data_IF_824952989468
#
_entry.id   IF_824952989468
#
_cell.length_a   1.000
_cell.length_b   1.000
_cell.length_c   1.000
_cell.angle_alpha   90.00
_cell.angle_beta   90.00
_cell.angle_gamma   90.00
#
_symmetry.space_group_name_H-M   'P 1'
#
loop_
_entity.id
_entity.type
_entity.pdbx_description
1 polymer ?
#
# COMPACT_ATOMS: atom_id res chain seq x y z
N UNK A 1 28.24 10.92 -24.83
CA UNK A 1 29.16 11.44 -23.84
C UNK A 1 28.33 12.80 -23.12
N UNK A 2 28.55 12.73 -21.76
CA UNK A 2 27.82 14.23 -20.92
C UNK A 2 26.94 13.93 -20.75
N UNK A 3 26.27 14.29 -19.59
CA UNK A 3 27.10 13.95 -17.76
C UNK A 3 26.12 13.58 -16.55
N UNK A 4 26.53 12.78 -15.95
CA UNK A 4 26.02 12.33 -14.55
C UNK A 4 26.47 13.24 -13.75
N UNK A 5 25.57 13.91 -13.20
CA UNK A 5 25.46 14.84 -12.22
C UNK A 5 24.73 14.05 -10.83
N UNK A 6 26.29 13.77 -10.36
CA UNK A 6 25.67 12.81 -8.95
C UNK A 6 25.42 14.02 -7.37
N UNK A 7 23.89 13.42 -6.79
CA UNK A 7 23.79 14.39 -5.35
C UNK A 7 23.97 13.52 -4.35
N UNK A 8 25.06 13.45 -3.55
CA UNK A 8 24.90 13.20 -1.89
C UNK A 8 24.17 13.72 -1.37
N UNK A 9 23.13 12.53 -0.86
CA UNK A 9 21.89 13.34 0.33
C UNK A 9 22.72 12.28 1.36
N UNK A 10 22.99 13.31 2.41
CA UNK A 10 23.72 11.92 3.38
C UNK A 10 22.75 11.97 4.22
N UNK A 11 21.54 10.88 5.39
CA UNK A 11 21.02 10.95 6.06
C UNK A 11 21.68 10.32 7.39
N UNK A 12 21.61 10.94 8.07
CA UNK A 12 22.54 10.18 9.60
C UNK A 12 21.18 9.72 10.13
N UNK A 13 20.87 8.64 10.73
CA UNK A 13 20.20 8.37 11.61
C UNK A 13 21.29 7.72 12.90
N UNK A 14 20.71 8.17 13.99
CA UNK A 14 21.63 8.04 15.01
C UNK A 14 20.57 6.50 15.63
N UNK A 15 21.44 5.78 16.02
CA UNK A 15 21.20 4.30 16.68
C UNK A 15 21.38 4.41 18.00
N UNK A 16 20.77 4.53 19.25
CA UNK A 16 20.05 4.20 20.39
C UNK A 16 20.57 2.85 20.83
N UNK A 17 20.90 2.17 21.03
CA UNK A 17 21.51 0.22 21.28
C UNK A 17 21.32 0.63 23.28
N UNK A 18 20.42 -0.02 24.18
CA UNK A 18 19.86 -0.53 25.26
C UNK A 18 19.58 -1.48 25.72
N UNK A 19 21.04 -2.24 25.62
CA UNK A 19 20.55 -4.14 26.22
C UNK A 19 21.12 -3.79 26.98
N UNK A 20 20.10 -4.08 28.45
CA UNK A 20 20.76 -5.35 29.77
C UNK A 20 20.34 -5.62 29.89
N UNK A 21 20.77 -7.28 30.01
CA UNK A 21 20.48 -8.59 30.07
C UNK A 21 20.67 -8.52 32.30
N UNK A 22 19.82 -9.13 32.71
CA UNK A 22 20.29 -9.64 33.96
C UNK A 22 19.36 -10.43 34.60
N UNK A 23 20.17 -11.50 34.69
CA UNK A 23 19.23 -12.82 35.03
C UNK A 23 19.14 -13.03 36.80
N UNK A 24 18.21 -13.91 37.38
CA UNK A 24 18.41 -14.51 38.24
C UNK A 24 17.43 -15.52 38.57
N UNK A 25 17.43 -17.17 38.35
CA UNK A 25 16.24 -18.13 38.45
C UNK A 25 15.89 -18.20 39.70
N UNK A 26 14.57 -19.29 39.72
CA UNK A 26 13.91 -19.94 40.50
C UNK A 26 13.46 -21.07 39.96
N UNK A 27 13.78 -22.12 40.20
CA UNK A 27 12.80 -23.43 39.81
C UNK A 27 11.52 -23.79 41.14
N UNK A 28 10.44 -24.34 40.38
CA UNK A 28 10.05 -25.17 40.99
C UNK A 28 8.64 -26.11 40.24
N UNK A 29 9.55 -27.22 40.57
CA UNK A 29 8.37 -28.34 39.80
C UNK A 29 7.14 -27.79 39.51
N UNK A 30 6.38 -28.28 38.62
CA UNK A 30 4.99 -28.66 38.92
C UNK A 30 5.06 -29.25 37.24
N UNK A 31 3.81 -30.34 37.13
CA UNK A 31 3.34 -31.34 36.65
C UNK A 31 3.10 -30.68 35.24
N UNK A 32 3.36 -30.76 33.97
CA UNK A 32 2.93 -30.45 32.41
C UNK A 32 2.03 -30.70 32.00
N UNK A 33 0.52 -30.13 32.60
CA UNK A 33 0.10 -29.87 31.75
C UNK A 33 -0.01 -29.89 30.39
N UNK A 34 -0.09 -30.55 29.64
CA UNK A 34 0.53 -30.54 27.69
C UNK A 34 -1.42 -29.97 27.41
N UNK A 35 -1.32 -28.65 27.00
CA UNK A 35 -2.57 -28.15 26.48
C UNK A 35 -2.57 -28.80 25.23
N UNK A 36 -3.42 -29.66 24.73
CA UNK A 36 -4.17 -30.05 23.49
C UNK A 36 -3.76 -29.12 22.45
N UNK A 37 -2.21 -28.44 22.19
CA UNK A 37 -1.96 -27.45 20.86
C UNK A 37 -3.34 -27.32 19.82
N UNK A 38 -4.08 -26.16 20.65
CA UNK A 38 -5.22 -25.89 19.30
C UNK A 38 -3.95 -25.47 18.31
N UNK A 39 -3.77 -26.49 17.33
CA UNK A 39 -3.51 -26.19 15.65
C UNK A 39 -4.62 -24.71 15.25
N UNK A 40 -4.24 -23.57 15.54
CA UNK A 40 -4.82 -22.94 15.33
C UNK A 40 -4.48 -22.54 13.60
N UNK A 41 -5.77 -23.33 13.08
CA UNK A 41 -6.28 -23.91 11.53
C UNK A 41 -5.69 -21.95 10.90
N UNK A 42 -4.60 -21.60 10.57
CA UNK A 42 -4.44 -20.30 10.10
C UNK A 42 -4.52 -20.26 8.21
N UNK A 43 -5.04 -21.13 8.66
CA UNK A 43 -5.07 -21.54 6.63
C UNK A 43 -6.32 -20.48 6.13
N UNK A 44 -6.01 -19.26 5.21
CA UNK A 44 -6.79 -18.52 4.59
C UNK A 44 -6.47 -19.81 3.59
N UNK A 45 -7.40 -19.76 2.51
CA UNK A 45 -7.09 -20.64 1.67
C UNK A 45 -6.57 -20.05 0.29
N UNK A 46 -5.67 -19.96 -0.21
CA UNK A 46 -5.20 -19.57 -1.39
C UNK A 46 -5.71 -19.61 -2.38
N UNK A 47 -6.47 -18.27 -2.82
CA UNK A 47 -7.20 -17.99 -4.36
C UNK A 47 -6.68 -17.26 -4.57
N UNK A 48 -6.08 -17.77 -6.16
CA UNK A 48 -5.25 -16.98 -7.43
C UNK A 48 -6.83 -16.08 -7.78
N UNK A 49 -6.62 -15.04 -8.12
CA UNK A 49 -7.84 -13.88 -8.37
C UNK A 49 -6.94 -13.83 -9.99
N UNK A 50 -8.20 -13.93 -11.12
CA UNK A 50 -8.03 -13.99 -12.45
C UNK A 50 -7.67 -12.20 -12.81
N UNK A 51 -6.63 -11.86 -13.01
CA UNK A 51 -6.36 -10.41 -13.48
C UNK A 51 -5.90 -9.92 -14.60
N UNK A 52 -6.01 -8.93 -15.38
CA UNK A 52 -5.42 -8.60 -16.59
C UNK A 52 -4.25 -8.67 -16.77
N UNK A 53 -3.70 -8.46 -17.93
CA UNK A 53 -2.13 -8.63 -18.45
C UNK A 53 -1.50 -7.36 -17.67
N UNK A 54 -0.78 -6.93 -17.17
CA UNK A 54 -0.16 -5.85 -17.00
C UNK A 54 0.86 -5.37 -18.05
N UNK A 55 0.72 -4.02 -18.10
CA UNK A 55 1.91 -3.09 -19.04
C UNK A 55 2.67 -2.96 -18.57
N UNK A 56 3.32 -2.59 -17.32
CA UNK A 56 4.30 -2.70 -16.84
C UNK A 56 5.47 -3.89 -16.00
N UNK A 57 6.23 -3.28 -15.95
CA UNK A 57 7.42 -4.54 -14.76
C UNK A 57 7.42 -3.80 -13.60
N UNK A 58 6.95 -5.28 -13.03
CA UNK A 58 6.54 -5.35 -11.10
C UNK A 58 7.47 -5.96 -10.73
N UNK A 59 8.11 -7.13 -11.77
CA UNK A 59 8.49 -8.10 -10.98
C UNK A 59 10.08 -7.96 -11.51
N UNK A 60 11.02 -7.98 -10.18
CA UNK A 60 12.43 -7.92 -10.90
C UNK A 60 13.17 -8.90 -10.15
N UNK A 61 13.37 -10.48 -10.84
CA UNK A 61 13.35 -11.50 -10.41
C UNK A 61 15.61 -11.63 -10.60
N UNK A 62 16.19 -10.80 -9.60
CA UNK A 62 17.38 -11.00 -10.13
C UNK A 62 18.43 -12.18 -9.61
N UNK A 63 17.49 -13.04 -9.08
CA UNK A 63 18.05 -14.34 -8.62
C UNK A 63 17.87 -14.98 -9.36
N UNK A 64 17.05 -15.23 -10.45
CA UNK A 64 17.06 -16.03 -11.30
C UNK A 64 16.05 -17.31 -10.39
N UNK A 65 14.84 -17.64 -9.64
CA UNK A 65 14.33 -18.00 -8.99
C UNK A 65 13.19 -18.40 -9.60
N UNK A 66 12.48 -17.47 -10.35
CA UNK A 66 11.16 -17.53 -10.59
C UNK A 66 10.97 -18.43 -12.33
N UNK A 67 10.01 -19.17 -12.45
CA UNK A 67 9.72 -19.12 -13.22
C UNK A 67 9.05 -18.27 -14.11
N UNK A 68 9.22 -18.44 -15.78
CA UNK A 68 8.57 -17.28 -16.60
C UNK A 68 7.11 -17.33 -16.60
N UNK A 69 6.29 -18.11 -16.25
CA UNK A 69 5.14 -18.48 -15.51
C UNK A 69 4.63 -17.47 -14.37
N UNK A 70 5.68 -18.25 -13.36
CA UNK A 70 5.64 -16.93 -11.96
C UNK A 70 5.66 -15.72 -11.82
N UNK A 71 6.92 -15.11 -12.87
CA UNK A 71 6.92 -13.80 -13.20
C UNK A 71 6.01 -13.11 -13.78
N UNK A 72 5.54 -13.50 -14.96
CA UNK A 72 4.10 -13.16 -15.32
C UNK A 72 2.97 -13.13 -14.47
N UNK A 73 2.71 -14.27 -14.26
CA UNK A 73 1.54 -13.91 -12.97
C UNK A 73 1.51 -13.25 -11.70
N UNK A 74 2.60 -13.14 -11.01
CA UNK A 74 3.03 -12.13 -10.21
C UNK A 74 3.14 -10.75 -10.37
N UNK A 75 3.93 -10.81 -12.12
CA UNK A 75 3.60 -9.13 -12.55
C UNK A 75 2.53 -8.33 -13.02
N UNK A 76 1.20 -9.30 -13.45
CA UNK A 76 0.38 -9.31 -13.94
C UNK A 76 -0.91 -9.14 -12.43
N UNK A 77 -0.61 -9.72 -11.44
CA UNK A 77 -1.28 -9.40 -10.08
C UNK A 77 -0.53 -8.21 -9.42
N UNK A 78 1.25 -7.91 -9.42
CA UNK A 78 1.30 -6.83 -9.18
C UNK A 78 0.86 -5.41 -9.98
N UNK A 79 0.30 -5.46 -11.32
CA UNK A 79 -0.11 -4.65 -12.12
C UNK A 79 -1.39 -4.05 -11.75
N UNK A 80 -2.39 -5.37 -11.39
CA UNK A 80 -3.92 -5.24 -10.73
C UNK A 80 -3.81 -4.25 -9.60
N UNK A 81 -2.93 -4.47 -8.56
CA UNK A 81 -2.88 -3.73 -7.48
C UNK A 81 -2.20 -2.35 -7.98
N UNK A 82 -1.80 -2.22 -8.38
CA UNK A 82 -0.96 -0.84 -9.46
C UNK A 82 -2.23 -0.08 -10.01
N UNK A 83 -3.20 -0.74 -10.72
CA UNK A 83 -3.99 0.20 -11.38
C UNK A 83 -5.59 -0.32 -10.28
N UNK A 84 -6.29 -0.98 -9.19
CA UNK A 84 -7.62 -0.89 -8.89
C UNK A 84 -7.11 -0.16 -7.77
N UNK A 85 -5.78 -0.79 -6.88
CA UNK A 85 -5.95 -0.11 -5.57
C UNK A 85 -4.66 0.90 -4.85
N UNK A 86 -4.00 1.46 -6.50
CA UNK A 86 -3.25 2.44 -6.45
C UNK A 86 -1.76 2.27 -5.48
N UNK A 87 -1.90 1.20 -5.41
CA UNK A 87 -0.68 0.81 -4.95
C UNK A 87 0.15 0.56 -5.67
N UNK A 88 1.86 1.01 -5.16
CA UNK A 88 3.03 0.48 -5.94
C UNK A 88 4.14 -0.67 -5.91
N UNK A 89 3.47 -1.41 -6.28
CA UNK A 89 3.25 -2.76 -5.93
C UNK A 89 4.62 -3.46 -6.47
N UNK A 90 5.64 -4.08 -5.92
CA UNK A 90 6.71 -4.94 -6.46
C UNK A 90 7.45 -5.61 -6.30
N UNK A 91 8.35 -7.06 -6.50
CA UNK A 91 8.49 -8.24 -6.03
C UNK A 91 9.94 -8.42 -6.60
N UNK A 92 10.89 -8.46 -5.89
CA UNK A 92 12.07 -8.33 -6.01
C UNK A 92 12.32 -9.38 -5.59
N UNK A 93 13.37 -10.15 -6.11
CA UNK A 93 14.45 -11.55 -5.62
C UNK A 93 15.81 -11.35 -5.74
N UNK A 94 16.70 -11.54 -5.04
CA UNK A 94 18.04 -11.23 -4.56
C UNK A 94 19.00 -12.43 -4.05
N UNK A 95 20.37 -12.31 -4.43
CA UNK A 95 21.03 -13.12 -3.77
C UNK A 95 22.09 -12.30 -3.12
N UNK A 96 22.29 -10.85 -3.37
CA UNK A 96 23.05 -9.78 -2.45
C UNK A 96 22.36 -8.42 -2.06
N UNK A 97 22.62 -8.34 -1.13
CA UNK A 97 22.13 -6.77 -0.47
C UNK A 97 23.07 -5.85 -0.88
N UNK A 98 24.60 -6.16 -0.99
CA UNK A 98 25.71 -5.25 -0.56
C UNK A 98 25.72 -5.34 1.11
N UNK A 99 26.01 -4.06 1.36
CA UNK A 99 26.39 -3.65 2.31
C UNK A 99 24.55 -3.14 3.47
N UNK A 100 23.57 -3.39 2.89
CA UNK A 100 22.23 -2.92 3.03
C UNK A 100 21.76 -3.87 3.75
N UNK A 101 20.90 -3.23 5.05
CA UNK A 101 20.10 -4.30 5.68
C UNK A 101 18.75 -4.72 4.41
N UNK A 102 18.16 -6.05 4.92
CA UNK A 102 16.83 -6.74 3.90
C UNK A 102 15.85 -5.39 3.73
N UNK A 103 15.92 -4.79 4.84
CA UNK A 103 14.47 -3.56 5.11
C UNK A 103 14.99 -1.87 3.96
N UNK A 104 16.46 -1.58 4.61
CA UNK A 104 16.76 -0.59 3.98
C UNK A 104 16.92 -0.81 1.91
N UNK A 105 17.29 -2.12 1.81
CA UNK A 105 17.35 -2.65 0.42
C UNK A 105 15.96 -2.21 -0.26
N UNK A 106 14.91 -3.24 0.92
CA UNK A 106 13.47 -3.04 0.06
C UNK A 106 13.28 -1.33 -0.20
N UNK A 107 13.49 -0.83 0.87
CA UNK A 107 12.83 0.90 1.08
C UNK A 107 13.99 1.74 0.26
N UNK A 108 14.97 1.35 -0.46
CA UNK A 108 15.92 1.62 -1.54
C UNK A 108 15.06 1.29 -2.91
N UNK A 109 14.51 0.29 -2.89
CA UNK A 109 14.15 -0.34 -4.37
C UNK A 109 12.91 0.50 -4.44
N UNK A 110 11.71 0.39 -3.22
CA UNK A 110 10.80 1.50 -3.29
C UNK A 110 10.74 2.98 -4.05
N UNK A 111 12.24 3.85 -3.46
CA UNK A 111 12.83 4.64 -4.10
C UNK A 111 13.45 4.94 -5.93
N UNK A 112 13.88 3.50 -5.86
CA UNK A 112 14.58 3.50 -7.04
C UNK A 112 13.31 3.50 -8.21
N UNK A 113 12.62 2.66 -7.82
CA UNK A 113 10.93 2.22 -8.90
C UNK A 113 10.32 3.67 -9.25
N UNK A 114 9.94 3.70 -8.23
CA UNK A 114 8.78 5.04 -7.93
C UNK A 114 8.60 6.42 -7.17
N UNK A 115 10.15 6.47 -7.20
CA UNK A 115 11.10 7.71 -6.95
C UNK A 115 10.04 8.29 -5.28
N UNK A 116 10.10 6.78 -4.64
CA UNK A 116 9.57 6.98 -3.04
C UNK A 116 8.50 7.43 -2.97
N UNK A 117 7.61 7.94 -4.12
CA UNK A 117 5.96 8.24 -4.18
C UNK A 117 5.14 6.81 -4.08
N UNK A 118 3.78 7.56 -3.26
CA UNK A 118 2.47 6.83 -3.00
C UNK A 118 2.52 6.12 -1.79
N UNK A 119 1.63 5.34 -2.08
CA UNK A 119 1.50 3.86 -1.16
C UNK A 119 2.11 2.94 -1.80
N UNK A 120 3.00 1.86 -1.20
CA UNK A 120 4.15 0.96 -1.11
C UNK A 120 3.66 -0.40 -0.75
N UNK A 121 3.94 -1.29 -1.33
CA UNK A 121 4.05 -2.91 -1.22
C UNK A 121 4.76 -3.46 -2.34
N UNK A 122 6.02 -3.46 -1.32
CA UNK A 122 7.62 -4.54 -1.67
C UNK A 122 7.57 -5.52 -0.95
N UNK A 123 7.95 -6.91 -1.66
CA UNK A 123 7.77 -7.77 -1.46
C UNK A 123 9.55 -8.21 -1.43
N UNK A 124 10.32 -8.50 -0.88
CA UNK A 124 11.95 -8.76 -0.58
C UNK A 124 11.81 -10.08 -0.44
N UNK A 125 12.14 -11.30 -1.23
CA UNK A 125 13.03 -12.51 -1.30
C UNK A 125 14.09 -12.40 -1.58
N UNK A 126 15.28 -12.96 -0.15
CA UNK A 126 16.02 -12.59 -0.27
C UNK A 126 16.93 -13.87 0.12
N UNK A 127 18.05 -14.53 -0.73
CA UNK A 127 18.51 -15.71 -0.52
C UNK A 127 20.23 -14.69 0.08
N UNK A 128 20.43 -13.69 0.48
CA UNK A 128 21.90 -13.33 1.02
C UNK A 128 21.61 -14.00 2.84
N UNK A 129 20.36 -13.34 3.43
CA UNK A 129 20.38 -13.59 4.86
C UNK A 129 19.03 -14.57 4.81
N UNK A 130 18.28 -14.88 3.97
CA UNK A 130 16.93 -15.89 4.24
C UNK A 130 16.13 -15.06 5.06
N UNK A 131 15.87 -13.57 4.81
CA UNK A 131 15.46 -12.67 5.64
C UNK A 131 14.22 -12.15 4.42
N UNK A 132 13.34 -12.45 4.59
CA UNK A 132 12.41 -11.60 3.55
C UNK A 132 11.56 -10.67 3.55
N UNK A 133 11.56 -9.69 2.66
CA UNK A 133 10.66 -8.33 3.62
C UNK A 133 9.51 -7.97 3.01
N UNK A 134 8.53 -7.86 3.60
CA UNK A 134 7.17 -6.80 3.30
C UNK A 134 7.21 -5.39 3.63
N UNK A 135 7.67 -4.88 2.60
CA UNK A 135 8.01 -2.99 3.06
C UNK A 135 6.75 -1.95 2.67
N UNK A 136 6.16 -1.35 3.44
CA UNK A 136 4.98 -1.24 3.25
C UNK A 136 4.73 0.30 3.63
N UNK A 137 4.71 1.03 3.19
CA UNK A 137 4.09 2.62 3.36
C UNK A 137 2.88 2.99 2.87
N UNK A 138 2.34 4.67 3.51
CA UNK A 138 0.65 5.00 3.06
C UNK A 138 -0.44 4.38 3.22
N UNK A 139 -0.95 4.18 2.42
CA UNK A 139 -2.06 3.19 2.93
C UNK A 139 -2.23 1.73 3.18
N UNK A 140 -0.80 1.05 2.68
CA UNK A 140 -0.78 -0.19 2.92
C UNK A 140 0.10 -0.42 4.50
N UNK A 141 0.67 0.94 4.83
CA UNK A 141 1.34 0.67 6.63
C UNK A 141 -0.06 0.53 7.50
N UNK A 142 -1.37 1.60 6.80
CA UNK A 142 -2.00 2.13 7.85
C UNK A 142 -2.77 0.67 7.88
N UNK A 143 -3.46 0.06 6.62
CA UNK A 143 -4.32 -0.60 6.05
C UNK A 143 -3.86 -2.74 6.64
N UNK A 144 -2.55 -2.51 6.30
CA UNK A 144 -1.97 -4.01 6.42
C UNK A 144 -1.71 -4.32 8.16
N UNK A 145 -2.12 -4.82 9.11
CA UNK A 145 -1.71 -5.06 10.53
C UNK A 145 -0.70 -6.32 10.55
N UNK A 146 0.14 -5.40 11.15
CA UNK A 146 1.47 -6.95 11.86
C UNK A 146 0.79 -8.34 11.66
N UNK A 147 -0.29 -8.87 12.55
CA UNK A 147 -1.07 -10.19 12.29
C UNK A 147 -1.77 -10.65 10.86
N UNK A 148 -1.76 -10.02 10.01
CA UNK A 148 -2.12 -10.15 8.66
C UNK A 148 -0.72 -10.38 7.64
N UNK A 149 -0.06 -9.31 8.03
CA UNK A 149 1.97 -9.86 7.40
C UNK A 149 2.43 -11.21 8.17
N UNK A 150 2.35 -11.04 9.55
CA UNK A 150 2.78 -12.08 9.97
C UNK A 150 2.06 -13.25 9.48
N UNK A 151 1.14 -13.48 9.66
CA UNK A 151 0.04 -14.40 8.61
C UNK A 151 0.72 -15.32 7.58
N UNK A 152 0.69 -14.37 6.37
CA UNK A 152 1.16 -14.21 4.97
C UNK A 152 2.25 -14.63 5.32
N UNK A 153 3.12 -13.53 5.37
CA UNK A 153 4.72 -14.43 5.70
C UNK A 153 5.00 -15.74 5.92
N UNK A 154 4.29 -16.39 7.25
CA UNK A 154 4.36 -18.06 7.74
C UNK A 154 3.65 -18.72 6.73
N UNK A 155 2.86 -18.25 6.11
CA UNK A 155 2.55 -19.43 4.73
C UNK A 155 3.28 -19.17 3.45
N UNK A 156 4.20 -18.34 3.43
CA UNK A 156 4.64 -17.97 2.21
C UNK A 156 6.43 -18.24 2.43
N UNK A 157 6.37 -18.80 3.76
CA UNK A 157 8.02 -19.02 3.96
C UNK A 157 7.44 -21.12 3.60
N UNK A 158 6.85 -21.25 3.93
CA UNK A 158 6.49 -22.61 3.57
C UNK A 158 6.11 -23.05 2.25
N UNK A 159 5.68 -22.08 2.20
CA UNK A 159 5.49 -22.33 0.14
C UNK A 159 6.94 -22.18 -0.72
N UNK A 160 7.91 -20.96 -0.42
CA UNK A 160 9.28 -21.02 -0.51
C UNK A 160 9.62 -22.54 -0.25
N UNK A 161 9.93 -22.79 1.00
CA UNK A 161 10.51 -24.15 1.39
C UNK A 161 10.20 -25.28 0.59
N UNK A 162 8.98 -25.44 -0.23
CA UNK A 162 8.48 -26.28 -0.81
C UNK A 162 8.77 -25.90 -2.52
N UNK A 163 9.62 -25.04 -2.61
CA UNK A 163 9.79 -24.37 -4.28
C UNK A 163 8.65 -24.10 -4.98
N UNK A 164 7.63 -23.75 -4.20
CA UNK A 164 6.11 -22.75 -4.72
C UNK A 164 6.63 -21.41 -4.47
N UNK A 165 7.64 -20.66 -5.13
CA UNK A 165 7.38 -19.15 -4.92
C UNK A 165 6.59 -18.76 -5.46
N UNK A 166 5.83 -18.66 -6.88
CA UNK A 166 4.53 -18.02 -7.33
C UNK A 166 3.69 -18.09 -6.09
N UNK A 167 3.31 -18.86 -5.81
CA UNK A 167 2.59 -19.25 -4.36
C UNK A 167 2.66 -17.99 -2.93
N UNK A 168 3.80 -18.56 -2.89
CA UNK A 168 4.61 -17.71 -1.62
C UNK A 168 4.13 -15.83 -1.83
N UNK A 169 4.79 -15.70 -2.60
CA UNK A 169 4.56 -14.54 -3.68
C UNK A 169 3.07 -13.95 -3.45
N UNK A 170 1.83 -14.61 -4.53
CA UNK A 170 1.32 -13.90 -4.43
C UNK A 170 0.42 -13.62 -2.70
N UNK A 171 0.57 -14.48 -1.93
CA UNK A 171 0.33 -14.58 -0.74
C UNK A 171 0.60 -13.40 0.02
N UNK A 172 1.77 -13.02 -0.21
CA UNK A 172 2.21 -11.52 0.43
C UNK A 172 2.01 -10.43 -0.90
N UNK A 173 1.74 -10.27 -2.16
CA UNK A 173 1.09 -9.13 -2.70
C UNK A 173 -0.44 -8.92 -2.40
N UNK A 174 -1.41 -10.58 -2.06
CA UNK A 174 -2.68 -10.34 -1.77
C UNK A 174 -3.38 -9.59 -0.67
N UNK A 175 -1.78 -9.34 0.35
CA UNK A 175 -2.45 -8.14 1.20
C UNK A 175 -2.47 -6.78 1.44
N UNK A 176 -2.18 -6.56 0.09
CA UNK A 176 -2.92 -5.16 -0.93
C UNK A 176 -4.32 -5.29 -1.30
N UNK A 177 -5.00 -6.62 -1.16
CA UNK A 177 -6.06 -6.61 -0.70
C UNK A 177 -7.02 -5.99 0.20
N UNK A 178 -6.31 -5.88 1.46
CA UNK A 178 -6.99 -5.40 2.42
C UNK A 178 -7.03 -3.66 2.51
N UNK A 179 -6.06 -3.56 1.44
CA UNK A 179 -6.44 -1.33 1.34
C UNK A 179 -7.19 -1.32 0.85
N UNK A 180 -7.88 -0.33 0.88
CA UNK A 180 -9.49 0.47 0.19
C UNK A 180 -9.22 0.46 -1.07
N UNK A 181 -10.39 0.36 -1.93
CA UNK A 181 -10.42 0.32 -3.37
C UNK A 181 -10.77 2.05 -4.07
N UNK A 182 -11.30 2.80 -2.89
CA UNK A 182 -11.95 4.19 -3.14
C UNK A 182 -11.19 5.20 -2.15
N UNK A 183 -10.16 4.52 -1.18
CA UNK A 183 -9.42 5.68 -0.39
C UNK A 183 -7.84 5.52 -0.99
N UNK A 184 -6.90 5.92 -1.44
CA UNK A 184 -5.82 6.17 -2.06
C UNK A 184 -4.97 7.21 -1.05
N UNK A 185 -4.31 6.57 0.16
CA UNK A 185 -4.11 7.28 1.55
C UNK A 185 -2.11 7.38 1.15
N UNK A 186 -1.80 8.45 -0.18
CA UNK A 186 -0.17 8.08 0.35
C UNK A 186 0.54 8.42 1.38
N UNK A 187 -0.63 9.72 2.44
CA UNK A 187 0.48 10.21 3.50
C UNK A 187 -0.19 9.93 4.78
N UNK A 188 -0.89 9.11 4.76
CA UNK A 188 -1.35 8.37 6.00
C UNK A 188 -1.64 9.33 6.96
N UNK A 189 -3.44 10.32 6.05
CA UNK A 189 -3.72 11.57 6.65
C UNK A 189 -4.77 10.46 7.37
N UNK A 190 -5.32 9.89 7.11
CA UNK A 190 -6.58 9.27 7.69
C UNK A 190 -5.96 8.22 8.35
N UNK A 191 -6.59 8.04 9.53
CA UNK A 191 -6.48 6.03 11.03
C UNK A 191 -7.30 5.42 10.22
N UNK A 192 -7.03 4.14 10.47
CA UNK A 192 -7.75 2.97 10.15
C UNK A 192 -9.38 3.32 10.13
N UNK A 193 -9.97 3.45 11.12
CA UNK A 193 -11.66 3.48 11.39
C UNK A 193 -11.97 5.03 10.07
N UNK A 194 -11.45 5.92 9.85
CA UNK A 194 -11.26 6.84 8.98
C UNK A 194 -11.50 6.46 7.87
N UNK A 195 -10.34 5.63 7.56
CA UNK A 195 -10.04 5.03 5.86
C UNK A 195 -11.56 4.60 5.82
N UNK A 196 -11.79 3.36 6.39
CA UNK A 196 -12.65 2.22 6.58
C UNK A 196 -13.99 2.82 6.34
N UNK A 197 -14.50 3.81 7.31
CA UNK A 197 -16.28 4.77 7.07
C UNK A 197 -15.65 5.58 5.55
N UNK A 198 -14.81 6.31 5.12
CA UNK A 198 -14.79 7.05 3.97
C UNK A 198 -14.55 5.86 2.48
N UNK A 199 -14.28 4.81 3.07
CA UNK A 199 -14.18 3.59 1.44
C UNK A 199 -15.38 3.09 1.67
N UNK A 200 -16.00 2.90 2.69
CA UNK A 200 -18.02 2.72 2.94
C UNK A 200 -18.26 4.00 1.61
N UNK A 201 -18.38 4.75 1.96
CA UNK A 201 -19.12 6.00 1.75
C UNK A 201 -18.67 6.41 0.48
N UNK A 202 -17.76 6.44 0.45
CA UNK A 202 -17.10 6.87 -1.60
C UNK A 202 -17.62 5.30 -1.95
N UNK A 203 -17.74 4.01 -1.92
CA UNK A 203 -17.90 2.88 -2.55
C UNK A 203 -19.80 3.10 -2.49
N UNK A 204 -20.64 3.50 -1.53
CA UNK A 204 -21.86 3.53 -1.52
C UNK A 204 -22.31 5.30 -2.51
N UNK A 205 -21.61 5.62 -3.18
CA UNK A 205 -21.60 7.08 -4.27
C UNK A 205 -22.20 6.34 -5.47
N UNK A 206 -22.87 7.39 -5.83
CA UNK A 206 -23.98 6.19 -7.55
C UNK A 206 -22.73 6.61 -8.58
N UNK A 207 -21.78 7.77 -8.82
CA UNK A 207 -21.10 7.62 -9.25
C UNK A 207 -19.31 7.49 -8.81
N UNK A 208 -18.83 6.15 -9.51
CA UNK A 208 -17.57 5.70 -8.84
C UNK A 208 -16.56 6.87 -8.64
N UNK A 209 -15.92 6.91 -7.12
CA UNK A 209 -15.69 8.45 -7.05
C UNK A 209 -14.10 7.02 -6.08
N UNK A 210 -12.87 8.00 -6.31
CA UNK A 210 -11.91 7.82 -5.78
C UNK A 210 -11.18 8.73 -5.20
N UNK A 211 -10.66 8.54 -3.71
CA UNK A 211 -9.73 9.70 -3.04
C UNK A 211 -8.28 9.63 -2.99
N UNK A 212 -7.43 10.25 -3.60
CA UNK A 212 -5.94 10.37 -3.23
C UNK A 212 -5.80 11.34 -2.21
N UNK A 213 -5.68 10.99 -1.09
CA UNK A 213 -4.50 12.03 -0.34
C UNK A 213 -3.13 11.76 -0.29
N UNK A 214 -2.58 12.96 -0.81
CA UNK A 214 -1.08 13.05 -1.19
C UNK A 214 -0.48 14.30 -0.60
N UNK A 215 0.81 14.41 -0.88
CA UNK A 215 2.03 15.48 -0.19
C UNK A 215 2.19 15.94 -1.45
N UNK A 216 2.19 16.64 -2.51
CA UNK A 216 3.13 17.09 -3.49
C UNK A 216 4.18 17.93 -3.25
N UNK A 217 5.50 16.95 -3.53
CA UNK A 217 6.93 18.09 -2.81
C UNK A 217 7.35 18.10 -4.43
N UNK A 218 6.63 17.71 -5.99
CA UNK A 218 7.54 17.88 -6.83
C UNK A 218 7.05 19.23 -7.79
N UNK A 219 7.78 19.36 -8.94
CA UNK A 219 6.82 20.66 -9.43
C UNK A 219 5.85 20.77 -10.39
N UNK A 220 5.66 19.54 -10.57
CA UNK A 220 4.48 18.62 -11.55
C UNK A 220 3.25 19.53 -10.70
N UNK A 221 2.24 20.13 -11.31
CA UNK A 221 0.96 20.65 -10.96
C UNK A 221 0.04 19.42 -10.37
N UNK A 222 -0.69 20.05 -9.01
CA UNK A 222 -1.52 18.97 -8.79
C UNK A 222 -2.55 17.83 -10.07
N UNK A 223 -2.97 19.08 -10.51
CA UNK A 223 -4.01 18.58 -11.75
C UNK A 223 -3.59 17.06 -12.87
N UNK A 224 -2.00 17.59 -12.84
CA UNK A 224 -1.15 16.41 -13.93
C UNK A 224 -1.67 15.38 -13.59
N UNK A 225 -0.71 15.64 -11.84
CA UNK A 225 -0.45 14.30 -11.00
C UNK A 225 -1.82 13.84 -10.99
N UNK A 226 -3.33 14.24 -10.79
CA UNK A 226 -4.64 13.87 -10.52
C UNK A 226 -4.97 13.28 -11.87
N UNK A 227 -4.49 13.25 -12.52
CA UNK A 227 -5.02 13.21 -14.10
C UNK A 227 -4.66 11.44 -14.59
N UNK A 228 -2.66 11.80 -13.86
CA UNK A 228 -1.82 10.47 -14.04
C UNK A 228 -2.90 9.30 -13.10
N UNK A 229 -2.67 9.44 -12.26
CA UNK A 229 -3.82 8.33 -11.35
C UNK A 229 -5.54 7.98 -11.48
N UNK A 230 -6.22 9.45 -12.49
CA UNK A 230 -6.98 9.11 -12.55
C UNK A 230 -6.97 7.86 -13.94
N UNK A 231 -6.08 8.37 -15.03
CA UNK A 231 -5.89 7.07 -16.08
C UNK A 231 -5.42 5.79 -15.72
N UNK A 232 -4.88 5.34 -14.61
CA UNK A 232 -4.17 4.25 -14.25
C UNK A 232 -5.64 3.70 -13.05
N UNK A 233 -6.37 4.40 -12.76
CA UNK A 233 -7.55 3.94 -11.83
C UNK A 233 -8.76 3.55 -13.00
N UNK A 234 -8.43 4.09 -13.98
CA UNK A 234 -10.06 3.97 -14.78
C UNK A 234 -9.29 4.10 -16.32
N UNK A 235 -8.83 3.14 -16.71
CA UNK A 235 -8.25 3.11 -17.72
C UNK A 235 -9.50 2.47 -18.95
N UNK A 236 -10.36 1.74 -18.41
CA UNK A 236 -11.19 1.28 -19.47
C UNK A 236 -12.35 1.26 -18.78
N UNK A 237 -12.86 2.16 -17.80
CA UNK A 237 -14.08 2.48 -17.00
C UNK A 237 -14.09 4.07 -16.87
N UNK A 238 -14.94 4.48 -16.20
CA UNK A 238 -15.50 6.44 -16.26
C UNK A 238 -15.59 5.96 -14.72
N UNK A 239 -15.02 7.31 -14.36
CA UNK A 239 -15.27 7.59 -12.83
C UNK A 239 -14.82 8.78 -12.13
N UNK A 240 -14.51 9.42 -10.91
CA UNK A 240 -14.28 10.78 -10.62
C UNK A 240 -13.20 10.38 -9.46
N UNK A 241 -11.79 10.66 -10.31
CA UNK A 241 -11.00 10.85 -9.28
C UNK A 241 -10.90 12.42 -8.17
N UNK A 242 -10.73 12.33 -6.82
CA UNK A 242 -10.59 13.36 -6.15
C UNK A 242 -8.88 13.29 -5.62
N UNK A 243 -8.57 14.56 -5.41
CA UNK A 243 -7.30 14.84 -4.72
C UNK A 243 -7.21 15.74 -3.71
N UNK A 244 -6.79 15.37 -2.63
CA UNK A 244 -6.52 15.99 -1.26
C UNK A 244 -5.04 16.34 -1.67
N UNK A 245 -4.71 17.79 -1.71
CA UNK A 245 -2.71 17.75 -1.17
C UNK A 245 -2.84 18.58 -0.09
N UNK A 246 -2.18 17.78 0.91
CA UNK A 246 -1.58 18.43 2.17
C UNK A 246 -0.98 19.66 2.38
N UNK A 247 -0.07 19.51 1.35
CA UNK A 247 1.18 20.75 1.13
C UNK A 247 0.28 22.26 0.75
N UNK A 248 -0.77 22.35 -0.28
CA UNK A 248 -1.46 22.97 -0.56
C UNK A 248 -2.55 24.07 -0.20
N UNK A 249 -3.33 22.17 0.67
CA UNK A 249 -4.56 22.85 1.86
C UNK A 249 -5.81 22.84 0.70
N UNK A 250 -5.51 21.79 -0.58
CA UNK A 250 -6.76 21.67 -1.52
C UNK A 250 -7.00 20.76 -1.52
N UNK A 251 -8.46 20.64 -1.92
CA UNK A 251 -8.81 19.00 -2.89
C UNK A 251 -9.19 19.61 -3.98
N UNK A 252 -8.98 18.93 -5.32
CA UNK A 252 -9.39 18.82 -6.45
C UNK A 252 -10.40 17.75 -6.95
N UNK A 253 -11.16 17.84 -8.35
CA UNK A 253 -11.73 16.62 -9.03
C UNK A 253 -11.08 16.40 -10.25
N UNK A 254 -10.97 15.27 -10.97
CA UNK A 254 -11.11 15.02 -12.15
C UNK A 254 -11.65 13.75 -12.75
N UNK A 255 -12.40 14.16 -13.96
CA UNK A 255 -13.11 13.11 -14.59
C UNK A 255 -12.54 13.56 -16.59
N UNK A 256 -12.46 12.15 -17.36
CA UNK A 256 -12.69 12.39 -18.56
C UNK A 256 -13.95 12.93 -19.22
N UNK A 257 -15.06 12.91 -17.89
CA UNK A 257 -16.38 13.15 -18.49
C UNK A 257 -16.86 14.55 -17.66
N UNK A 258 -18.27 15.33 -17.58
CA UNK A 258 -18.53 16.79 -17.23
C UNK A 258 -18.91 15.88 -16.00
N UNK A 259 -18.31 16.81 -15.10
CA UNK A 259 -18.32 16.74 -13.74
C UNK A 259 -20.08 17.24 -13.27
N UNK A 260 -20.77 16.00 -12.18
CA UNK A 260 -21.99 17.22 -11.96
C UNK A 260 -22.01 18.31 -11.23
N UNK A 261 -22.64 18.94 -11.41
CA UNK A 261 -23.11 20.62 -10.28
C UNK A 261 -22.97 20.51 -9.36
N UNK A 262 -23.45 19.52 -8.54
CA UNK A 262 -23.15 19.21 -6.92
C UNK A 262 -21.85 19.52 -6.12
N UNK A 263 -20.86 18.72 -7.51
CA UNK A 263 -20.00 18.40 -6.95
C UNK A 263 -19.33 19.53 -6.81
N UNK A 264 -19.31 20.60 -8.01
CA UNK A 264 -18.36 22.02 -7.94
C UNK A 264 -18.59 22.62 -6.76
N UNK A 265 -20.26 22.44 -6.53
CA UNK A 265 -20.75 23.26 -4.77
C UNK A 265 -20.21 22.84 -3.90
N UNK A 266 -19.83 21.50 -3.49
CA UNK A 266 -19.48 20.58 -2.87
C UNK A 266 -17.86 21.20 -2.55
N UNK A 267 -17.38 21.36 -3.91
CA UNK A 267 -15.79 21.40 -3.71
C UNK A 267 -15.36 22.58 -3.06
N UNK A 268 -16.21 23.55 -3.21
CA UNK A 268 -16.21 25.09 -2.35
C UNK A 268 -15.92 25.09 -1.32
N UNK A 269 -17.03 24.06 -0.40
CA UNK A 269 -16.92 24.38 0.62
C UNK A 269 -16.28 23.21 1.58
N UNK A 270 -15.91 22.19 0.49
CA UNK A 270 -14.80 21.23 1.24
C UNK A 270 -13.43 21.97 1.48
N UNK A 271 -13.12 22.70 0.48
CA UNK A 271 -11.71 23.46 0.51
C UNK A 271 -11.64 24.33 1.42
N UNK A 272 -13.06 25.05 1.57
CA UNK A 272 -12.82 26.00 3.40
C UNK A 272 -12.63 24.66 4.14
N UNK A 273 -12.94 23.63 4.22
CA UNK A 273 -12.40 22.69 5.68
C UNK A 273 -11.00 22.15 5.26
N UNK A 274 -10.52 21.98 3.78
CA UNK A 274 -9.55 21.43 3.88
C UNK A 274 -8.36 22.86 4.26
N UNK A 275 -8.32 23.71 4.11
CA UNK A 275 -8.12 25.07 4.43
C UNK A 275 -7.99 25.41 5.81
N UNK A 276 -8.30 24.77 6.73
CA UNK A 276 -8.90 24.62 8.03
C UNK A 276 -7.96 23.20 8.70
N UNK A 277 -7.68 22.58 7.98
CA UNK A 277 -7.21 21.04 7.78
C UNK A 277 -8.01 20.20 8.09
N UNK A 278 -9.27 20.46 8.30
CA UNK A 278 -10.58 19.40 8.61
C UNK A 278 -10.53 18.50 7.04
N UNK A 279 -9.64 17.58 7.13
CA UNK A 279 -9.66 16.77 5.75
C UNK A 279 -10.85 15.80 5.59
N UNK A 280 -11.08 15.13 6.98
CA UNK A 280 -12.09 14.23 6.78
C UNK A 280 -13.58 14.91 6.66
N UNK A 281 -13.78 15.82 7.24
CA UNK A 281 -14.82 16.88 7.15
C UNK A 281 -14.86 17.28 5.50
N UNK A 282 -13.94 17.42 4.62
CA UNK A 282 -13.98 17.68 3.45
C UNK A 282 -14.63 16.57 2.58
N UNK A 283 -13.78 15.72 2.96
CA UNK A 283 -14.21 14.79 2.08
C UNK A 283 -15.73 14.33 2.42
N UNK A 284 -16.79 14.33 3.43
CA UNK A 284 -17.38 14.01 3.57
C UNK A 284 -18.59 15.08 3.16
N UNK A 285 -18.46 16.73 2.93
CA UNK A 285 -18.75 16.98 1.98
C UNK A 285 -18.99 16.91 0.48
N UNK A 286 -18.06 15.93 0.32
CA UNK A 286 -18.22 16.10 -1.37
C UNK A 286 -19.23 14.62 -1.18
N UNK A 287 -19.00 13.44 -0.41
CA UNK A 287 -19.61 12.56 -0.12
C UNK A 287 -21.51 12.54 -0.17
N UNK A 288 -21.78 13.75 0.62
CA UNK A 288 -22.93 14.20 1.01
C UNK A 288 -23.38 14.93 -0.23
N UNK A 289 -23.22 15.28 -1.27
CA UNK A 289 -23.61 15.98 -2.65
C UNK A 289 -23.44 15.03 -3.55
N UNK A 290 -23.16 13.82 -3.12
CA UNK A 290 -22.93 12.91 -4.43
C UNK A 290 -23.66 11.51 -4.19
N UNK A 291 -24.24 11.39 -3.32
CA UNK A 291 -25.52 10.74 -3.24
C UNK A 291 -25.02 9.67 -2.22
N UNK A 292 -23.58 9.56 -1.86
CA UNK A 292 -23.56 8.94 -0.75
C UNK A 292 -23.80 9.38 0.56
N UNK A 293 -23.83 7.87 1.33
CA UNK A 293 -24.21 8.30 3.26
C UNK A 293 -22.86 8.68 3.49
N UNK A 294 -23.14 9.91 3.83
CA UNK A 294 -22.05 10.69 5.23
C UNK A 294 -21.13 9.48 5.55
N UNK A 295 -20.13 9.64 5.87
CA UNK A 295 -19.10 8.75 6.79
C UNK A 295 -19.65 9.55 8.31
N UNK A 296 -20.00 8.26 8.69
CA UNK A 296 -20.63 8.39 10.20
C UNK A 296 -19.46 7.22 10.80
N UNK A 297 -19.17 8.30 11.83
CA UNK A 297 -18.16 7.13 13.31
C UNK A 297 -19.17 6.53 13.86
N UNK A 298 -20.29 5.59 13.75
CA UNK A 298 -21.19 4.91 14.67
C UNK A 298 -19.95 3.91 15.44
N UNK A 299 -19.67 4.27 16.40
CA UNK A 299 -19.19 3.30 17.28
C UNK A 299 -20.41 1.82 17.39
N UNK A 300 -20.63 1.20 16.57
CA UNK A 300 -20.98 -0.34 17.10
C UNK A 300 -20.64 -0.68 18.31
#
# INVERSE_FOLDING_TARGET
MIFLKKFLSAAVFAAAIGLTICSCSKKSSTTYYVPKSKVETTSQPFTEREVRAAEGTYVFDKAGILSPEAVKACNDYAGWLYSEKLINAAVLTVNDLGDKSPYDYAADAFADIYEAKGSGLIILINNATNEDIVFKTGNCFTNISDKEQENAVYWATKEFMSGDYRKGIMRLLQLGELCPAHVADNVQLFEYEQSKTLEKALASCKEDITLLASKNNSSTPNEEILKTYYKRKYIDRDGIMLMIDTKSKKILAYSDKKLPKALDTALKEANELTAKEDYYGAVNKIVEAMDGKAASDKKE
#
